data_IF_806116610198
#
_entry.id   IF_806116610198
#
_cell.length_a   1.000
_cell.length_b   1.000
_cell.length_c   1.000
_cell.angle_alpha   90.00
_cell.angle_beta   90.00
_cell.angle_gamma   90.00
#
_symmetry.space_group_name_H-M   'P 1'
#
loop_
_entity.id
_entity.type
_entity.pdbx_description
1 polymer ?
#
# COMPACT_ATOMS: atom_id res chain seq x y z
N UNK A 1 -3.76 -5.83 -17.05
CA UNK A 1 -3.68 -4.38 -16.44
C UNK A 1 -2.70 -4.20 -15.52
N UNK A 2 -1.83 -2.73 -14.94
CA UNK A 2 -0.99 -2.49 -14.14
C UNK A 2 -1.07 -3.09 -12.85
N UNK A 3 -1.85 -2.88 -12.27
CA UNK A 3 -2.69 -3.15 -11.27
C UNK A 3 -2.49 -4.35 -10.75
N UNK A 4 -2.91 -5.25 -12.00
CA UNK A 4 -3.25 -6.72 -11.59
C UNK A 4 -1.61 -7.51 -11.78
N UNK A 5 -0.47 -6.46 -12.41
CA UNK A 5 1.12 -7.43 -12.56
C UNK A 5 1.33 -7.14 -11.19
N UNK A 6 1.30 -5.94 -10.55
CA UNK A 6 1.35 -5.32 -9.47
C UNK A 6 1.26 -6.03 -8.21
N UNK A 7 0.51 -6.68 -8.06
CA UNK A 7 -0.51 -6.95 -7.06
C UNK A 7 0.07 -8.55 -7.04
N UNK A 8 0.19 -9.53 -7.89
CA UNK A 8 0.43 -10.69 -8.41
C UNK A 8 1.90 -10.76 -7.73
N UNK A 9 2.67 -9.88 -8.59
CA UNK A 9 4.45 -9.50 -7.71
C UNK A 9 4.22 -9.27 -6.31
N UNK A 10 4.10 -8.32 -6.27
CA UNK A 10 3.85 -8.26 -4.45
C UNK A 10 3.20 -9.67 -3.74
N UNK A 11 2.33 -10.23 -3.73
CA UNK A 11 2.34 -11.32 -3.69
C UNK A 11 2.97 -12.45 -3.55
N UNK A 12 3.71 -12.54 -4.75
CA UNK A 12 5.03 -13.68 -5.22
C UNK A 12 6.24 -13.05 -3.81
N UNK A 13 6.46 -12.48 -4.01
CA UNK A 13 7.88 -11.64 -3.20
C UNK A 13 7.32 -11.98 -1.80
N UNK A 14 5.92 -11.90 -1.12
CA UNK A 14 5.36 -11.59 0.47
C UNK A 14 5.20 -13.53 0.62
N UNK A 15 4.98 -14.05 -0.56
CA UNK A 15 4.85 -15.66 -0.33
C UNK A 15 6.59 -16.17 -0.15
N UNK A 16 7.66 -15.52 -0.91
CA UNK A 16 9.07 -15.87 -0.93
C UNK A 16 9.63 -15.62 0.69
N UNK A 17 9.05 -14.68 1.41
CA UNK A 17 9.73 -13.77 2.71
C UNK A 17 9.15 -14.69 3.46
N UNK A 18 8.07 -15.22 3.50
CA UNK A 18 7.28 -16.30 4.51
C UNK A 18 7.68 -17.43 3.87
N UNK A 19 8.74 -18.54 2.90
CA UNK A 19 8.63 -19.45 2.91
C UNK A 19 7.46 -20.07 2.24
N UNK A 20 6.47 -19.63 1.98
CA UNK A 20 5.03 -19.77 1.31
C UNK A 20 4.66 -20.13 -0.52
N UNK A 21 3.60 -20.65 -0.77
CA UNK A 21 3.63 -20.85 -2.02
C UNK A 21 2.25 -19.40 -2.58
N UNK A 22 2.73 -19.13 -3.40
CA UNK A 22 1.47 -18.19 -4.33
C UNK A 22 0.35 -18.56 -3.90
N UNK A 23 0.01 -19.65 -4.05
CA UNK A 23 -1.23 -20.36 -3.71
C UNK A 23 -1.69 -20.19 -2.29
N UNK A 24 -1.39 -20.58 -1.35
CA UNK A 24 -1.42 -20.76 -0.31
C UNK A 24 -1.80 -19.47 0.46
N UNK A 25 -0.97 -17.95 -0.13
CA UNK A 25 -1.23 -17.09 0.26
C UNK A 25 -2.12 -16.10 -0.09
N UNK A 26 -2.64 -16.42 -1.73
CA UNK A 26 -4.03 -16.29 -2.52
C UNK A 26 -5.57 -17.17 -1.56
N UNK A 27 -5.06 -18.00 -0.80
CA UNK A 27 -6.23 -18.88 0.04
C UNK A 27 -6.27 -18.05 1.37
N UNK A 28 -5.74 -17.19 1.59
CA UNK A 28 -5.40 -16.83 3.02
C UNK A 28 -6.57 -16.24 3.31
N UNK A 29 -7.46 -16.67 4.35
CA UNK A 29 -8.76 -16.27 5.31
C UNK A 29 -8.51 -14.81 5.31
N UNK A 30 -9.46 -13.17 5.82
CA UNK A 30 -9.31 -12.56 6.45
C UNK A 30 -8.63 -11.94 7.78
N UNK A 31 -8.97 -13.18 8.34
CA UNK A 31 -8.19 -13.13 9.97
C UNK A 31 -6.46 -13.75 9.93
N UNK A 32 -6.13 -14.54 9.28
CA UNK A 32 -4.63 -14.93 9.29
C UNK A 32 -3.99 -14.37 8.56
N UNK A 33 -4.25 -13.80 7.46
CA UNK A 33 -3.48 -12.80 6.57
C UNK A 33 -2.51 -12.07 7.44
N UNK A 34 -2.75 -11.54 8.11
CA UNK A 34 -1.51 -10.93 9.23
C UNK A 34 -0.42 -11.47 9.78
N UNK A 35 -0.67 -12.58 9.28
CA UNK A 35 0.48 -13.71 10.21
C UNK A 35 1.78 -13.69 8.86
N UNK A 36 0.90 -13.17 7.84
CA UNK A 36 2.00 -13.54 6.97
C UNK A 36 2.53 -12.13 5.82
N UNK A 37 1.63 -11.08 6.09
CA UNK A 37 1.44 -9.94 5.41
C UNK A 37 -0.07 -8.76 6.15
N UNK A 38 1.06 -7.80 6.89
CA UNK A 38 -0.03 -6.93 7.15
C UNK A 38 -1.15 -6.11 6.53
N UNK A 39 -0.80 -5.96 5.29
CA UNK A 39 -1.67 -5.43 4.13
C UNK A 39 -1.14 -5.12 2.89
N UNK A 40 -1.53 -5.65 1.82
CA UNK A 40 -0.85 -5.24 0.06
C UNK A 40 -1.58 -4.06 -0.25
N UNK A 41 -1.29 -3.20 -0.41
CA UNK A 41 -2.17 -1.92 -1.34
C UNK A 41 -1.82 -1.95 -2.78
N UNK A 42 -2.07 -1.38 -3.80
CA UNK A 42 -1.25 -1.00 -5.06
C UNK A 42 -1.83 -0.17 -5.76
N UNK A 43 -1.76 1.00 -5.95
CA UNK A 43 -2.14 2.47 -6.01
C UNK A 43 -1.38 2.32 -7.92
N UNK A 44 -2.05 2.57 -8.96
CA UNK A 44 -1.68 2.99 -10.14
C UNK A 44 -1.99 4.33 -10.22
N UNK A 45 -1.33 5.35 -10.79
CA UNK A 45 -1.64 6.52 -11.07
C UNK A 45 -1.05 6.95 -12.76
N UNK A 46 -2.19 7.54 -13.90
CA UNK A 46 -1.66 7.72 -15.34
C UNK A 46 -1.65 9.33 -15.14
N UNK A 47 -0.33 9.41 -15.42
CA UNK A 47 -0.77 11.02 -15.62
C UNK A 47 -0.37 11.56 -17.21
N UNK A 48 -1.03 12.45 -17.55
CA UNK A 48 -1.54 12.65 -18.55
C UNK A 48 -0.34 14.26 -18.46
N UNK A 49 0.51 14.21 -19.27
CA UNK A 49 1.75 15.17 -19.30
C UNK A 49 0.86 16.20 -20.27
N UNK A 50 0.24 16.22 -21.41
CA UNK A 50 -0.30 17.44 -22.39
C UNK A 50 -0.82 18.61 -21.93
N UNK A 51 -1.10 18.54 -20.77
CA UNK A 51 -1.72 19.54 -19.66
C UNK A 51 -1.21 20.45 -18.84
N UNK A 52 0.39 19.69 -18.98
CA UNK A 52 1.41 20.38 -18.02
C UNK A 52 2.15 21.36 -19.08
N UNK A 53 1.24 22.18 -20.26
CA UNK A 53 2.28 23.45 -20.85
C UNK A 53 1.74 25.02 -20.84
N UNK A 54 0.81 24.91 -20.09
CA UNK A 54 0.26 26.64 -19.62
C UNK A 54 -0.05 27.21 -18.52
N UNK A 55 0.23 26.64 -17.24
CA UNK A 55 0.39 26.80 -15.88
C UNK A 55 0.96 26.37 -15.13
N UNK A 56 1.41 27.11 -14.03
CA UNK A 56 2.41 26.86 -13.11
C UNK A 56 1.27 26.39 -11.88
N UNK A 57 0.35 25.53 -12.38
CA UNK A 57 -0.36 24.97 -11.25
C UNK A 57 -0.04 23.84 -10.64
N UNK A 58 0.20 23.81 -9.17
CA UNK A 58 0.26 22.88 -8.24
C UNK A 58 -0.54 21.64 -9.08
N UNK A 59 0.31 20.52 -8.78
CA UNK A 59 -0.46 19.26 -9.12
C UNK A 59 -1.68 19.24 -8.23
N UNK A 60 -2.89 18.49 -8.86
CA UNK A 60 -4.65 18.80 -8.54
C UNK A 60 -4.05 17.61 -7.22
N UNK A 61 -3.41 16.79 -7.57
CA UNK A 61 -3.36 16.18 -6.27
C UNK A 61 -1.86 15.99 -5.93
N UNK A 62 -2.18 16.00 -4.25
CA UNK A 62 -0.52 16.09 -3.46
C UNK A 62 -1.06 15.03 -1.89
N UNK A 63 -0.34 14.14 -2.24
CA UNK A 63 0.08 12.92 -1.90
C UNK A 63 0.73 13.10 -0.96
N UNK A 64 1.24 13.33 0.56
CA UNK A 64 1.85 13.59 1.51
C UNK A 64 2.11 12.19 2.10
N UNK A 65 3.02 11.42 1.89
CA UNK A 65 3.45 10.07 2.91
C UNK A 65 3.39 10.61 4.35
N UNK A 66 3.01 9.59 5.18
CA UNK A 66 3.85 9.09 6.85
C UNK A 66 2.35 9.80 8.00
N UNK A 67 1.48 9.37 8.72
CA UNK A 67 1.21 9.73 9.92
C UNK A 67 2.39 8.33 10.86
N UNK A 68 3.13 9.68 12.24
CA UNK A 68 4.19 8.77 13.31
C UNK A 68 2.62 8.73 13.64
N UNK A 69 2.32 7.46 14.22
CA UNK A 69 1.56 6.92 15.32
C UNK A 69 2.44 6.76 16.09
N UNK A 70 2.61 7.60 17.09
CA UNK A 70 3.25 7.68 18.58
C UNK A 70 2.33 8.67 19.25
N UNK A 71 2.43 8.93 20.88
CA UNK A 71 2.10 7.25 21.36
C UNK A 71 1.36 7.73 22.42
N UNK A 72 -0.17 7.08 22.83
CA UNK A 72 -0.76 7.16 24.23
C UNK A 72 -0.22 7.54 25.22
N UNK A 73 -0.33 8.75 25.86
CA UNK A 73 0.36 8.77 26.90
C UNK A 73 -1.54 9.35 27.64
N UNK A 74 -2.08 8.30 28.02
CA UNK A 74 -2.88 8.64 29.57
C UNK A 74 -2.32 8.85 30.61
N UNK A 75 -2.21 9.80 31.16
CA UNK A 75 -2.25 10.13 32.70
C UNK A 75 -1.97 11.11 32.97
N UNK A 76 -2.71 12.32 33.79
CA UNK A 76 -3.51 12.35 35.08
C UNK A 76 -4.84 13.23 35.35
N UNK A 77 -5.93 13.42 35.89
CA UNK A 77 -5.78 14.62 36.43
C UNK A 77 -5.77 14.37 38.20
N UNK A 78 -5.39 15.90 38.61
CA UNK A 78 -6.03 15.75 40.13
C UNK A 78 -7.29 15.12 40.11
#
# INVERSE_FOLDING_TARGET
GIARRLIKAALREAAKKREMRYSDLKKIDRGVRRHFHDDITVAVLFLDHLSVDTSNRIPTFSIRGGAPVHASTQSSPF
#
